data_IF_898552427847
#
_entry.id   IF_898552427847
#
_cell.length_a   1.000
_cell.length_b   1.000
_cell.length_c   1.000
_cell.angle_alpha   90.00
_cell.angle_beta   90.00
_cell.angle_gamma   90.00
#
_symmetry.space_group_name_H-M   'P 1'
#
loop_
_entity.id
_entity.type
_entity.pdbx_description
1 polymer ?
#
# COMPACT_ATOMS: atom_id res chain seq x y z
N UNK A 1 6.88 20.57 18.23
CA UNK A 1 6.92 19.67 19.09
C UNK A 1 7.02 18.03 18.88
N UNK A 2 8.21 17.50 19.44
CA UNK A 2 8.15 15.92 18.59
C UNK A 2 7.71 15.20 19.48
N UNK A 3 6.74 14.02 19.06
CA UNK A 3 6.41 12.99 20.20
C UNK A 3 6.48 11.75 19.53
N UNK A 4 7.49 10.61 20.03
CA UNK A 4 7.15 9.34 20.22
C UNK A 4 6.86 8.48 21.05
N UNK A 5 6.03 7.24 20.29
CA UNK A 5 4.99 6.41 20.93
C UNK A 5 5.22 5.14 20.89
N UNK A 6 5.91 4.58 21.98
CA UNK A 6 6.01 3.10 21.88
C UNK A 6 5.13 2.54 23.09
N UNK A 7 4.85 1.59 23.10
CA UNK A 7 3.76 0.37 23.77
C UNK A 7 2.47 0.33 22.86
N UNK A 8 1.78 -0.58 23.62
CA UNK A 8 0.16 -1.09 23.74
C UNK A 8 -0.38 0.07 23.77
N UNK A 9 -1.65 0.40 22.64
CA UNK A 9 -2.64 1.13 22.92
C UNK A 9 -3.88 0.62 22.67
N UNK A 10 -5.03 0.77 23.78
CA UNK A 10 -6.03 0.10 23.50
C UNK A 10 -7.18 1.03 23.31
N UNK A 11 -7.32 2.21 23.39
CA UNK A 11 -8.35 2.97 22.83
C UNK A 11 -7.58 4.62 22.08
N UNK A 12 -8.66 5.16 21.65
CA UNK A 12 -8.44 6.63 21.10
C UNK A 12 -7.25 7.15 22.19
N UNK A 13 -6.23 7.98 21.38
CA UNK A 13 -6.21 8.80 21.62
C UNK A 13 -5.23 10.16 21.01
N UNK A 14 -6.07 11.68 22.06
CA UNK A 14 -5.22 12.44 21.46
C UNK A 14 -4.50 12.75 21.80
N UNK A 15 -3.04 13.03 20.81
CA UNK A 15 -1.67 13.01 21.09
C UNK A 15 -1.00 14.60 21.95
N UNK A 16 -1.12 15.03 20.50
CA UNK A 16 -0.92 16.09 21.02
C UNK A 16 -1.02 17.48 19.77
N UNK A 17 -0.99 18.77 19.26
CA UNK A 17 -1.31 19.61 18.26
C UNK A 17 -1.78 18.76 17.20
N UNK A 18 -3.38 17.91 17.63
CA UNK A 18 -4.31 17.60 17.05
C UNK A 18 -3.91 16.43 16.61
N UNK A 19 -2.98 14.90 16.71
CA UNK A 19 -2.02 14.16 16.17
C UNK A 19 -3.17 13.03 16.97
N UNK A 20 -3.93 12.42 16.45
CA UNK A 20 -4.45 11.22 16.83
C UNK A 20 -4.05 9.74 17.17
N UNK A 21 -4.50 8.86 17.57
CA UNK A 21 -4.21 7.16 16.98
C UNK A 21 -5.97 7.13 17.29
N UNK A 22 -6.16 6.73 16.70
CA UNK A 22 -7.66 5.77 16.48
C UNK A 22 -7.53 4.07 16.61
N UNK A 23 -8.38 3.48 17.81
CA UNK A 23 -7.79 1.93 17.46
C UNK A 23 -6.82 1.53 18.26
N UNK A 24 -6.80 -0.33 18.24
CA UNK A 24 -5.82 -0.41 18.96
C UNK A 24 -4.91 -1.13 17.90
N UNK A 25 -3.74 -0.67 18.88
CA UNK A 25 -2.27 -0.98 17.77
C UNK A 25 -1.51 -1.43 19.36
N UNK A 26 -0.69 -2.58 19.18
CA UNK A 26 0.40 -3.19 19.74
C UNK A 26 2.34 -2.76 18.90
N UNK A 27 2.59 -2.36 19.90
CA UNK A 27 4.32 -2.16 19.16
C UNK A 27 4.95 -2.83 19.52
N UNK A 28 5.85 -3.88 19.07
CA UNK A 28 6.48 -4.63 19.56
C UNK A 28 7.89 -3.72 18.62
N UNK A 29 8.65 -4.06 19.53
CA UNK A 29 10.33 -2.80 18.68
C UNK A 29 9.65 -2.04 18.38
N UNK A 30 8.41 -1.19 17.90
CA UNK A 30 8.01 -0.21 17.17
C UNK A 30 7.26 1.44 18.01
N UNK A 31 7.59 2.08 17.15
CA UNK A 31 7.25 3.39 17.29
C UNK A 31 6.75 4.16 15.87
N UNK A 32 5.90 5.42 16.76
CA UNK A 32 4.64 6.36 15.78
C UNK A 32 5.56 7.55 16.45
N UNK A 33 5.98 8.59 15.53
CA UNK A 33 6.20 9.75 15.86
C UNK A 33 5.47 10.52 15.35
N UNK A 34 5.32 11.87 15.70
CA UNK A 34 4.37 13.09 14.96
C UNK A 34 5.48 14.06 15.12
N UNK A 35 5.89 14.92 14.29
CA UNK A 35 6.78 15.83 14.02
C UNK A 35 5.77 17.13 13.63
N UNK A 36 5.13 16.88 12.59
CA UNK A 36 3.56 18.03 12.20
C UNK A 36 2.60 17.68 13.20
N UNK A 37 1.27 18.36 12.52
CA UNK A 37 0.29 18.58 13.60
C UNK A 37 -0.99 17.86 12.42
N UNK A 38 -2.30 18.05 12.95
CA UNK A 38 -3.64 17.46 13.00
C UNK A 38 -3.12 15.92 11.54
N UNK A 39 -2.24 15.23 12.40
CA UNK A 39 -2.03 13.75 11.25
C UNK A 39 -2.95 12.69 12.89
N UNK A 40 -3.31 11.96 11.51
CA UNK A 40 -3.94 10.71 12.39
C UNK A 40 -3.51 9.49 11.78
N UNK A 41 -2.84 8.40 12.31
CA UNK A 41 -2.68 7.19 12.23
C UNK A 41 -4.29 5.98 12.81
N UNK A 42 -4.99 6.00 11.80
CA UNK A 42 -6.27 4.69 12.11
C UNK A 42 -6.20 3.19 11.66
N UNK A 43 -6.22 2.71 13.33
CA UNK A 43 -5.89 1.26 12.87
C UNK A 43 -7.20 0.31 13.55
N UNK A 44 -7.62 -0.43 12.66
CA UNK A 44 -8.70 -1.75 13.12
C UNK A 44 -8.23 -2.07 13.97
N UNK A 45 -8.59 -3.11 14.69
CA UNK A 45 -8.66 -3.56 16.17
C UNK A 45 -7.82 -4.40 15.91
N UNK A 46 -6.59 -5.20 16.77
CA UNK A 46 -5.60 -6.00 16.94
C UNK A 46 -4.36 -5.93 15.41
N UNK A 47 -3.66 -4.77 15.77
CA UNK A 47 -3.13 -4.62 14.54
C UNK A 47 -2.02 -4.55 15.54
N UNK A 48 -0.38 -5.67 15.06
CA UNK A 48 0.51 -5.61 16.28
C UNK A 48 1.82 -4.88 14.68
N UNK A 49 2.39 -3.83 14.65
CA UNK A 49 3.09 -3.45 14.46
C UNK A 49 4.84 -4.56 15.20
N UNK A 50 6.04 -5.02 14.04
CA UNK A 50 7.38 -5.42 14.82
C UNK A 50 8.46 -4.59 14.28
N UNK A 51 9.27 -4.19 15.06
CA UNK A 51 10.31 -3.74 14.11
C UNK A 51 10.18 -2.27 13.10
N UNK A 52 9.19 -1.47 13.54
CA UNK A 52 8.51 -0.55 12.55
C UNK A 52 8.74 1.01 13.35
N UNK A 53 8.27 1.94 12.44
CA UNK A 53 8.25 2.93 12.43
C UNK A 53 7.44 3.64 11.40
N UNK A 54 6.49 4.42 11.65
CA UNK A 54 5.54 5.66 11.17
C UNK A 54 5.94 6.58 11.38
N UNK A 55 6.73 7.82 11.07
CA UNK A 55 6.52 9.35 10.67
C UNK A 55 6.00 10.31 10.38
N UNK A 56 4.94 11.08 10.79
CA UNK A 56 4.34 11.94 10.18
C UNK A 56 5.68 13.46 10.43
N UNK A 57 6.03 13.57 9.66
CA UNK A 57 6.73 14.27 9.05
C UNK A 57 6.02 15.76 8.30
N UNK A 58 4.82 15.95 8.18
CA UNK A 58 4.12 17.11 7.68
C UNK A 58 2.88 16.94 8.66
N UNK A 59 2.18 17.63 7.83
CA UNK A 59 0.54 18.14 8.54
C UNK A 59 -0.30 17.31 7.95
N UNK A 60 -1.57 16.84 8.36
CA UNK A 60 -3.07 16.74 7.83
C UNK A 60 -2.67 15.34 7.24
N UNK A 61 -2.08 14.69 8.05
CA UNK A 61 -1.78 13.12 6.97
C UNK A 61 -2.40 11.72 7.71
N UNK A 62 -2.79 10.76 7.01
CA UNK A 62 -3.53 9.89 7.36
C UNK A 62 -2.55 8.51 7.28
N UNK A 63 -2.25 7.59 8.22
CA UNK A 63 -2.49 6.16 8.07
C UNK A 63 -3.22 5.30 8.22
N UNK A 64 -4.13 4.38 7.25
CA UNK A 64 -4.99 4.05 7.99
C UNK A 64 -4.65 2.19 7.45
N UNK A 65 -5.07 1.21 8.60
CA UNK A 65 -3.95 -0.09 8.32
C UNK A 65 -5.80 -0.80 8.89
N UNK A 66 -5.91 -1.37 7.73
CA UNK A 66 -7.53 -2.26 7.91
C UNK A 66 -6.53 -3.67 8.96
N UNK A 67 -7.68 -4.69 9.48
CA UNK A 67 -7.32 -5.64 9.99
C UNK A 67 -6.38 -6.80 9.17
N UNK A 68 -5.33 -7.31 9.68
CA UNK A 68 -4.61 -8.66 9.12
C UNK A 68 -4.38 -9.27 10.71
N UNK A 69 -4.07 -10.40 9.82
CA UNK A 69 -3.83 -11.89 11.16
C UNK A 69 -2.40 -11.46 11.14
N UNK A 70 -1.52 -11.00 10.73
CA UNK A 70 0.04 -10.86 10.35
C UNK A 70 0.18 -9.68 11.12
N UNK A 71 1.28 -10.06 11.68
CA UNK A 71 2.56 -8.87 11.93
C UNK A 71 3.06 -8.13 11.16
N UNK A 72 2.84 -6.51 11.01
CA UNK A 72 3.28 -5.92 10.10
C UNK A 72 4.79 -5.53 10.81
N UNK A 73 5.31 -5.05 9.57
CA UNK A 73 6.71 -4.73 9.53
C UNK A 73 7.22 -4.16 8.16
N UNK A 74 6.88 -2.21 8.96
CA UNK A 74 6.84 -0.92 7.80
C UNK A 74 7.24 0.06 8.43
N UNK A 75 8.41 0.59 7.31
CA UNK A 75 9.36 1.98 7.77
C UNK A 75 8.56 3.22 6.71
N UNK A 76 7.84 3.74 7.51
CA UNK A 76 6.41 4.91 6.60
C UNK A 76 6.94 6.50 7.02
N UNK A 77 7.57 7.10 6.30
CA UNK A 77 7.85 8.78 6.51
C UNK A 77 6.62 9.24 5.53
N UNK A 78 5.80 9.97 6.01
CA UNK A 78 4.69 10.42 5.59
C UNK A 78 4.24 12.00 5.72
N UNK A 79 4.34 13.02 4.51
CA UNK A 79 4.44 14.28 4.67
C UNK A 79 3.25 14.79 4.15
N UNK A 80 2.91 16.05 4.15
CA UNK A 80 1.50 17.12 3.93
C UNK A 80 0.26 16.06 3.26
N UNK A 81 -0.29 16.78 3.92
CA UNK A 81 -1.67 16.02 3.40
C UNK A 81 -1.94 15.37 2.46
N UNK A 82 -1.24 13.95 2.84
CA UNK A 82 -1.07 12.59 2.67
C UNK A 82 -1.57 11.31 2.85
N UNK A 83 -1.97 10.23 2.16
CA UNK A 83 -2.85 9.25 3.02
C UNK A 83 -1.75 7.94 2.58
N UNK A 84 -1.57 7.33 3.34
CA UNK A 84 -1.58 5.82 3.48
C UNK A 84 -2.68 4.68 3.95
N UNK A 85 -3.16 3.78 2.75
CA UNK A 85 -4.16 3.14 2.91
C UNK A 85 -3.52 1.40 3.04
N UNK A 86 -3.62 0.89 4.08
CA UNK A 86 -3.88 -0.80 3.61
C UNK A 86 -5.35 -1.37 4.06
N UNK A 87 -5.19 -2.39 2.61
CA UNK A 87 -6.35 -3.10 2.91
C UNK A 87 -6.33 -3.98 3.71
N UNK A 88 -7.59 -5.11 3.45
CA UNK A 88 -7.34 -6.31 5.04
C UNK A 88 -6.30 -7.41 4.72
N UNK A 89 -5.80 -8.12 5.42
CA UNK A 89 -5.38 -9.32 5.28
C UNK A 89 -4.22 -9.17 4.14
N UNK A 90 -2.98 -7.89 4.91
CA UNK A 90 -1.65 -7.77 4.24
C UNK A 90 -1.25 -8.68 4.72
N UNK A 91 0.20 -9.04 4.37
CA UNK A 91 0.81 -9.98 3.92
C UNK A 91 2.55 -9.67 4.17
N UNK A 92 3.45 -8.83 4.80
CA UNK A 92 4.26 -8.30 4.46
C UNK A 92 5.65 -8.83 5.15
N UNK A 93 6.39 -9.90 4.12
CA UNK A 93 7.66 -10.77 4.72
C UNK A 93 8.88 -9.46 5.48
N UNK A 94 9.49 -9.56 6.20
CA UNK A 94 10.75 -8.37 6.97
C UNK A 94 10.85 -7.18 6.45
N UNK A 95 9.45 -6.59 6.18
CA UNK A 95 9.34 -4.89 6.02
C UNK A 95 9.54 -4.77 4.19
N UNK A 96 8.78 -3.36 4.33
CA UNK A 96 8.95 -2.28 3.20
C UNK A 96 8.94 -1.45 3.98
N UNK A 97 9.55 -0.32 2.71
CA UNK A 97 10.03 1.32 3.07
C UNK A 97 8.46 2.35 2.09
N UNK A 98 8.50 2.77 2.73
CA UNK A 98 6.79 4.22 2.38
C UNK A 98 7.80 5.44 2.51
N UNK A 99 7.90 6.12 1.49
CA UNK A 99 8.02 7.92 1.68
C UNK A 99 6.69 8.16 0.29
N UNK A 100 5.91 9.06 1.43
CA UNK A 100 5.36 9.89 0.95
C UNK A 100 5.15 11.46 0.86
N UNK A 101 5.25 12.19 -0.27
CA UNK A 101 5.43 13.35 -0.21
C UNK A 101 4.30 14.32 -1.26
N UNK A 102 4.37 15.65 -0.71
CA UNK A 102 3.36 16.28 -1.64
C UNK A 102 1.91 16.05 -2.07
N UNK A 103 1.30 15.78 -0.79
CA UNK A 103 -0.17 15.30 -1.09
C UNK A 103 -0.42 14.29 -1.71
N UNK A 104 0.50 13.50 -1.91
CA UNK A 104 0.34 12.20 -2.56
C UNK A 104 -0.09 11.17 -2.13
N UNK A 105 -0.53 10.11 -2.34
CA UNK A 105 -1.19 8.58 -1.71
C UNK A 105 -0.67 7.52 -1.73
N UNK A 106 -0.03 6.48 -1.27
CA UNK A 106 0.05 5.25 -1.38
C UNK A 106 -0.95 4.41 -0.76
N UNK A 107 -2.11 3.99 -1.61
CA UNK A 107 -2.93 2.65 -1.39
C UNK A 107 -2.78 1.10 -1.89
N UNK A 108 -2.80 0.64 -1.13
CA UNK A 108 -3.16 -1.22 -1.31
C UNK A 108 -4.77 -1.21 -0.76
N UNK A 109 -5.00 -2.51 -2.01
CA UNK A 109 -5.99 -2.86 -1.61
C UNK A 109 -5.85 -4.54 -0.76
N UNK A 110 -6.94 -5.04 -0.49
CA UNK A 110 -6.74 -6.68 0.31
C UNK A 110 -5.76 -7.72 -0.01
N UNK A 111 -5.59 -8.54 1.02
CA UNK A 111 -4.96 -9.99 0.93
C UNK A 111 -3.48 -9.93 -0.21
N UNK A 112 -3.15 -8.78 -0.47
CA UNK A 112 -1.24 -8.35 -0.78
C UNK A 112 -0.39 -9.18 -0.32
N UNK A 113 0.75 -9.51 -0.84
CA UNK A 113 1.68 -10.40 -0.46
C UNK A 113 2.69 -9.82 -0.92
N UNK A 114 3.78 -9.21 0.05
CA UNK A 114 4.47 -8.23 -0.45
C UNK A 114 6.31 -8.93 0.52
N UNK A 115 6.78 -9.14 -0.55
CA UNK A 115 8.22 -9.80 -0.05
C UNK A 115 9.20 -8.29 0.50
N UNK A 116 10.21 -9.36 1.31
CA UNK A 116 11.40 -8.17 2.07
C UNK A 116 12.03 -7.55 0.68
N UNK A 117 12.34 -6.45 1.87
CA UNK A 117 13.37 -5.21 0.67
C UNK A 117 12.67 -4.05 -0.01
N UNK A 118 10.83 -4.28 -0.65
CA UNK A 118 10.40 -3.54 -0.70
C UNK A 118 10.22 -2.02 -0.70
N UNK A 119 10.79 -0.84 -1.93
CA UNK A 119 10.61 0.38 -1.40
C UNK A 119 9.17 1.02 -2.61
N UNK A 120 8.73 1.71 -1.88
CA UNK A 120 7.45 2.47 -2.55
C UNK A 120 8.04 4.22 -2.06
N UNK A 121 7.98 5.25 -3.30
CA UNK A 121 8.23 6.16 -3.24
C UNK A 121 6.89 7.25 -4.02
N UNK A 122 6.63 8.17 -4.09
CA UNK A 122 6.05 8.98 -4.56
C UNK A 122 6.24 9.87 -5.41
N UNK A 123 7.35 10.54 -4.57
CA UNK A 123 8.57 11.80 -5.26
C UNK A 123 9.37 11.28 -5.28
N UNK A 124 10.80 12.43 -5.77
CA UNK A 124 12.09 12.86 -5.78
C UNK A 124 12.41 13.51 -4.61
N UNK A 125 13.25 13.68 -3.72
CA UNK A 125 13.65 14.62 -2.38
C UNK A 125 13.85 16.02 -3.05
N UNK A 126 14.80 16.12 -4.64
CA UNK A 126 15.00 17.17 -4.91
C UNK A 126 14.30 17.30 -6.67
N UNK A 127 14.18 18.73 -6.64
CA UNK A 127 13.39 19.13 -7.65
C UNK A 127 14.14 19.41 -8.63
N UNK A 128 13.52 18.86 -10.09
CA UNK A 128 14.39 18.91 -11.21
C UNK A 128 13.80 19.58 -12.46
N UNK A 129 14.19 20.71 -13.14
CA UNK A 129 13.70 21.64 -14.03
C UNK A 129 14.37 21.53 -15.17
N UNK A 130 13.28 21.50 -16.55
CA UNK A 130 13.48 21.73 -18.26
C UNK A 130 14.25 22.79 -18.33
N UNK A 131 15.52 23.09 -19.21
CA UNK A 131 16.25 23.89 -19.57
C UNK A 131 15.67 25.19 -19.93
N UNK A 132 14.92 24.37 -21.29
CA UNK A 132 13.79 25.46 -21.90
C UNK A 132 12.80 25.97 -21.51
N UNK A 133 12.22 25.91 -20.67
CA UNK A 133 10.75 26.06 -20.01
C UNK A 133 10.81 26.77 -18.49
N UNK A 134 12.10 26.16 -18.18
CA UNK A 134 12.45 26.51 -16.67
C UNK A 134 10.96 25.74 -15.97
N UNK A 135 10.54 24.92 -16.08
CA UNK A 135 9.41 24.36 -15.56
C UNK A 135 9.89 23.60 -15.21
N UNK A 136 9.26 23.17 -13.38
CA UNK A 136 9.61 21.81 -12.64
C UNK A 136 8.85 20.82 -13.55
N UNK A 137 9.63 19.42 -13.46
CA UNK A 137 9.26 18.30 -14.18
C UNK A 137 9.03 17.24 -13.65
N UNK A 138 9.32 16.95 -12.62
CA UNK A 138 9.25 16.20 -11.31
C UNK A 138 8.59 16.09 -10.83
N UNK A 139 7.07 16.51 -10.54
CA UNK A 139 6.08 16.37 -9.35
C UNK A 139 6.11 15.12 -9.13
N UNK A 140 5.80 15.26 -7.91
CA UNK A 140 5.03 13.91 -7.05
C UNK A 140 3.34 13.53 -7.45
N UNK A 141 3.36 11.72 -7.91
CA UNK A 141 2.68 11.41 -8.07
C UNK A 141 1.95 10.02 -6.97
N UNK A 142 1.03 9.76 -7.01
CA UNK A 142 0.10 9.11 -5.78
C UNK A 142 0.90 7.38 -6.52
N UNK A 143 0.65 6.21 -5.73
CA UNK A 143 1.24 4.78 -6.33
C UNK A 143 -0.51 4.11 -5.48
N UNK A 144 -1.11 3.24 -6.43
CA UNK A 144 -2.26 2.42 -6.27
C UNK A 144 -1.94 0.84 -6.19
N UNK A 145 -2.46 0.26 -5.76
CA UNK A 145 -2.49 -1.57 -5.87
C UNK A 145 -3.27 -2.05 -5.66
N UNK A 146 -3.90 -2.67 -6.59
CA UNK A 146 -5.21 -3.42 -5.95
C UNK A 146 -5.03 -4.31 -5.20
N UNK A 147 -6.04 -5.38 -4.89
CA UNK A 147 -6.74 -6.31 -4.50
C UNK A 147 -5.33 -7.97 -4.90
N UNK A 148 -5.27 -8.48 -3.60
CA UNK A 148 -4.53 -9.81 -4.35
C UNK A 148 -3.37 -9.53 -5.26
N UNK A 149 -2.37 -8.79 -4.96
CA UNK A 149 -1.12 -8.19 -5.80
C UNK A 149 -0.09 -9.00 -4.97
N UNK A 150 0.85 -9.71 -5.84
CA UNK A 150 2.21 -10.55 -5.11
C UNK A 150 3.25 -9.57 -5.90
N UNK A 151 3.95 -8.87 -4.75
CA UNK A 151 5.30 -8.04 -5.08
C UNK A 151 6.37 -8.83 -4.51
N UNK A 152 7.33 -8.98 -5.27
CA UNK A 152 8.48 -10.27 -5.13
C UNK A 152 9.57 -8.88 -4.45
N UNK A 153 10.53 -10.09 -3.95
CA UNK A 153 11.74 -8.82 -2.94
C UNK A 153 12.29 -8.24 -3.96
N UNK A 154 13.05 -7.00 -3.28
CA UNK A 154 13.67 -6.22 -3.67
C UNK A 154 12.89 -5.13 -4.69
N UNK A 155 12.17 -5.29 -4.74
CA UNK A 155 10.72 -4.47 -6.19
C UNK A 155 11.15 -2.86 -5.39
N UNK A 156 11.02 -2.12 -6.15
CA UNK A 156 10.69 -0.66 -6.25
C UNK A 156 10.33 0.24 -6.83
N UNK A 157 9.02 0.51 -6.30
CA UNK A 157 7.88 1.10 -6.68
C UNK A 157 7.84 2.56 -6.79
N UNK A 158 7.56 3.26 -8.46
CA UNK A 158 7.96 4.77 -8.19
C UNK A 158 6.61 5.65 -8.32
N UNK A 159 6.65 6.83 -8.36
CA UNK A 159 5.05 7.68 -8.58
C UNK A 159 4.77 7.35 -9.86
N UNK A 160 3.12 7.35 -9.90
CA UNK A 160 2.28 7.60 -11.18
C UNK A 160 2.14 5.86 -11.62
N UNK A 161 1.94 4.84 -10.16
CA UNK A 161 2.23 3.69 -10.57
C UNK A 161 0.63 3.19 -10.30
N UNK A 162 -0.15 2.46 -11.16
CA UNK A 162 -1.20 1.87 -10.63
C UNK A 162 -1.16 0.24 -11.25
N UNK A 163 -1.09 -0.62 -9.83
CA UNK A 163 -1.34 -1.57 -10.50
C UNK A 163 -2.71 -2.83 -9.98
N UNK A 164 -2.83 -3.50 -10.91
CA UNK A 164 -4.07 -3.90 -11.06
C UNK A 164 -4.31 -5.34 -10.28
N UNK A 165 -5.57 -5.48 -9.57
CA UNK A 165 -5.81 -6.91 -9.13
C UNK A 165 -5.80 -8.23 -9.60
N UNK A 166 -4.99 -8.98 -8.43
CA UNK A 166 -4.17 -10.34 -9.69
C UNK A 166 -2.81 -9.74 -10.38
N UNK A 167 -2.11 -8.90 -9.48
CA UNK A 167 -0.94 -9.11 -10.87
C UNK A 167 0.31 -9.43 -9.62
N UNK A 168 1.11 -10.14 -10.76
CA UNK A 168 2.74 -10.09 -9.60
C UNK A 168 3.73 -9.89 -10.63
N UNK A 169 4.26 -8.97 -9.26
CA UNK A 169 5.65 -8.38 -9.92
C UNK A 169 6.49 -9.13 -9.15
N UNK A 170 7.95 -9.70 -10.51
CA UNK A 170 9.05 -10.14 -10.39
C UNK A 170 9.41 -9.53 -9.30
N UNK A 171 10.77 -10.39 -8.87
CA UNK A 171 12.15 -9.64 -7.54
C UNK A 171 12.84 -8.80 -8.82
N UNK A 172 13.24 -7.70 -8.09
CA UNK A 172 14.36 -6.70 -8.17
C UNK A 172 14.10 -5.66 -9.39
N UNK A 173 12.41 -5.74 -10.05
CA UNK A 173 11.88 -5.04 -10.55
C UNK A 173 11.72 -3.80 -10.45
N UNK A 174 12.03 -2.73 -11.04
CA UNK A 174 11.80 -1.44 -11.03
C UNK A 174 10.13 -1.11 -11.81
N UNK A 175 9.33 -0.92 -10.75
CA UNK A 175 7.87 -0.11 -11.53
C UNK A 175 7.70 1.15 -11.35
N UNK A 176 7.21 1.58 -12.26
CA UNK A 176 6.85 3.02 -12.39
C UNK A 176 6.13 3.59 -13.81
N UNK A 177 5.24 4.73 -13.56
CA UNK A 177 4.89 5.56 -14.04
C UNK A 177 3.80 5.20 -15.22
N UNK A 178 3.10 4.07 -14.96
CA UNK A 178 2.08 3.39 -16.04
C UNK A 178 1.19 2.67 -15.29
N UNK A 179 -0.16 2.10 -15.64
CA UNK A 179 -0.97 0.99 -15.14
C UNK A 179 -0.28 -0.39 -15.50
N UNK A 180 -0.36 -1.30 -14.87
CA UNK A 180 -0.08 -3.00 -14.78
C UNK A 180 -1.39 -3.47 -15.19
N UNK A 181 -1.64 -4.34 -15.90
CA UNK A 181 -3.15 -4.91 -15.94
C UNK A 181 -2.74 -5.45 -14.78
N UNK A 182 -4.14 -6.18 -14.68
CA UNK A 182 -4.60 -7.30 -13.86
C UNK A 182 -4.34 -8.62 -14.37
N UNK A 183 -4.55 -9.78 -13.67
CA UNK A 183 -3.89 -11.17 -13.58
C UNK A 183 -3.02 -11.37 -14.71
N UNK A 184 -1.64 -10.26 -14.62
CA UNK A 184 -0.70 -10.58 -15.18
C UNK A 184 1.29 -10.44 -14.21
N UNK A 185 2.09 -10.93 -15.15
CA UNK A 185 3.49 -10.50 -14.64
C UNK A 185 3.71 -10.19 -15.24
N UNK A 186 4.55 -9.26 -14.63
CA UNK A 186 5.51 -7.81 -14.36
C UNK A 186 7.29 -8.30 -13.92
N UNK A 187 8.06 -8.28 -15.03
CA UNK A 187 9.32 -7.91 -14.21
C UNK A 187 10.43 -7.59 -15.06
N UNK A 188 11.61 -6.98 -14.19
CA UNK A 188 12.68 -6.24 -15.07
C UNK A 188 12.96 -4.93 -14.66
N UNK A 189 13.82 -4.34 -14.62
CA UNK A 189 14.26 -2.37 -14.60
C UNK A 189 14.39 -1.79 -16.20
N UNK A 190 13.51 -0.92 -16.19
CA UNK A 190 12.18 -1.00 -16.32
C UNK A 190 11.23 -2.55 -16.19
N UNK A 191 10.08 -2.71 -15.64
CA UNK A 191 9.37 -3.57 -15.13
C UNK A 191 8.23 -4.02 -16.64
N UNK A 192 8.49 -4.86 -17.76
CA UNK A 192 7.78 -4.96 -18.59
C UNK A 192 6.67 -6.52 -18.11
N UNK A 193 5.64 -6.60 -19.03
CA UNK A 193 4.89 -7.90 -19.40
C UNK A 193 5.55 -9.05 -19.48
N UNK A 194 5.67 -9.70 -18.61
CA UNK A 194 5.90 -11.32 -18.77
C UNK A 194 5.44 -12.42 -19.24
N UNK A 195 3.97 -12.15 -18.78
CA UNK A 195 3.01 -13.31 -18.84
C UNK A 195 1.35 -12.64 -18.51
N UNK A 196 0.42 -12.61 -19.32
CA UNK A 196 -1.20 -12.38 -18.94
C UNK A 196 -1.33 -13.49 -19.10
N UNK A 197 -2.87 -13.68 -18.60
CA UNK A 197 -3.71 -14.31 -17.99
C UNK A 197 -3.33 -15.38 -16.76
N UNK A 198 -2.98 -14.99 -15.76
CA UNK A 198 -2.72 -16.01 -14.91
C UNK A 198 -3.19 -15.23 -13.60
N UNK A 199 -3.66 -16.46 -12.86
CA UNK A 199 -3.72 -16.32 -11.10
C UNK A 199 -2.35 -16.72 -10.17
N UNK A 200 -2.57 -16.29 -9.00
CA UNK A 200 -1.65 -17.36 -8.16
C UNK A 200 -2.33 -17.59 -6.50
N UNK A 201 -2.36 -17.93 -5.96
CA UNK A 201 -2.62 -18.01 -4.57
C UNK A 201 -1.63 -18.02 -3.78
N UNK A 202 -1.66 -18.34 -2.57
CA UNK A 202 -0.78 -18.02 -1.29
C UNK A 202 0.25 -19.04 -0.35
N UNK A 203 -0.64 -20.15 -1.34
CA UNK A 203 0.36 -21.63 -0.88
C UNK A 203 1.57 -21.43 -1.03
N UNK A 204 2.99 -21.71 -0.36
CA UNK A 204 4.11 -22.15 -1.11
C UNK A 204 4.37 -23.33 -0.81
N UNK A 205 5.44 -23.24 -2.07
CA UNK A 205 5.84 -24.58 -2.47
C UNK A 205 6.98 -25.26 -1.86
N UNK A 206 7.96 -24.47 -0.77
CA UNK A 206 9.28 -24.61 0.21
C UNK A 206 9.00 -26.29 0.02
N UNK A 207 7.87 -26.29 0.49
CA UNK A 207 8.21 -28.16 1.36
C UNK A 207 7.45 -29.19 0.83
N UNK A 208 7.33 -28.85 -0.45
CA UNK A 208 6.62 -29.84 -1.50
C UNK A 208 7.29 -31.10 -1.65
N UNK A 209 6.73 -31.79 -1.80
CA UNK A 209 7.37 -33.76 -1.97
C UNK A 209 6.14 -33.91 -3.18
N UNK A 210 6.35 -35.03 -3.83
CA UNK A 210 5.78 -35.39 -4.78
C UNK A 210 4.35 -35.32 -4.68
N UNK A 211 3.90 -35.99 -3.85
CA UNK A 211 2.11 -35.70 -3.60
C UNK A 211 1.97 -34.61 -3.50
N UNK A 212 2.54 -33.72 -3.47
CA UNK A 212 1.95 -32.34 -3.18
C UNK A 212 2.59 -31.72 -4.57
N UNK A 213 3.25 -31.69 -5.53
CA UNK A 213 3.63 -31.46 -6.63
C UNK A 213 2.44 -31.84 -7.63
N UNK A 214 2.15 -33.06 -7.55
CA UNK A 214 0.77 -33.11 -8.20
C UNK A 214 -0.67 -32.69 -8.26
N UNK A 215 -0.86 -32.60 -6.37
CA UNK A 215 -1.68 -32.10 -6.24
C UNK A 215 -1.87 -30.59 -6.72
N UNK A 216 -0.74 -29.80 -6.65
CA UNK A 216 -0.89 -28.42 -7.16
C UNK A 216 -0.81 -27.95 -9.01
N UNK A 217 -0.47 -28.83 -9.28
CA UNK A 217 -0.65 -29.25 -10.83
C UNK A 217 -1.17 -28.29 -11.85
N UNK A 218 -3.08 -28.36 -11.37
CA UNK A 218 -4.27 -28.04 -11.93
C UNK A 218 -4.94 -27.32 -10.68
N UNK A 219 -5.24 -25.93 -11.00
CA UNK A 219 -6.24 -25.26 -9.71
C UNK A 219 -7.21 -24.86 -10.84
N UNK A 220 -8.39 -25.14 -10.88
CA UNK A 220 -9.81 -24.84 -11.77
C UNK A 220 -10.78 -23.43 -10.41
N UNK A 221 -10.00 -23.09 -9.72
CA UNK A 221 -10.58 -22.31 -8.55
C UNK A 221 -10.91 -20.88 -9.92
N UNK A 222 -11.72 -20.16 -9.55
CA UNK A 222 -12.66 -18.33 -10.40
C UNK A 222 -11.83 -17.35 -9.26
N UNK A 223 -11.51 -17.82 -7.82
CA UNK A 223 -11.59 -16.55 -7.06
C UNK A 223 -10.30 -15.83 -7.16
N UNK A 224 -9.44 -16.12 -7.66
CA UNK A 224 -8.39 -14.90 -8.28
C UNK A 224 -8.37 -14.65 -9.08
N UNK A 225 -9.19 -14.66 -10.44
CA UNK A 225 -9.20 -14.20 -11.65
C UNK A 225 -10.48 -12.73 -11.67
N UNK A 226 -9.76 -11.84 -11.82
CA UNK A 226 -10.22 -10.68 -12.12
C UNK A 226 -10.68 -9.87 -13.29
N UNK A 227 -11.80 -9.31 -13.37
CA UNK A 227 -12.34 -9.21 -14.71
C UNK A 227 -13.55 -7.48 -14.61
N UNK A 228 -13.45 -6.90 -15.55
CA UNK A 228 -13.93 -5.97 -15.90
C UNK A 228 -15.69 -5.94 -15.48
N UNK A 229 -15.96 -5.04 -14.69
CA UNK A 229 -17.61 -5.26 -14.50
C UNK A 229 -18.08 -4.10 -14.03
N UNK A 230 -19.44 -3.90 -13.22
CA UNK A 230 -20.00 -2.73 -12.68
C UNK A 230 -19.63 -2.14 -11.33
N UNK A 231 -18.52 -3.19 -10.68
CA UNK A 231 -18.37 -3.16 -9.68
C UNK A 231 -16.41 -2.22 -9.03
N UNK A 232 -15.89 -2.01 -10.59
CA UNK A 232 -15.36 -1.55 -10.68
C UNK A 232 -14.92 -0.21 -10.80
N UNK A 233 -14.08 0.16 -9.22
CA UNK A 233 -13.69 1.31 -9.58
C UNK A 233 -12.61 2.28 -9.54
N UNK A 234 -12.26 2.99 -10.18
CA UNK A 234 -11.00 4.25 -10.57
C UNK A 234 -9.93 4.16 -9.43
N UNK A 235 -8.72 3.73 -9.72
CA UNK A 235 -7.80 4.82 -8.85
C UNK A 235 -7.99 6.50 -8.74
N UNK A 236 -8.14 6.68 -10.15
CA UNK A 236 -8.26 7.92 -10.50
C UNK A 236 -9.53 8.60 -9.70
N UNK A 237 -10.54 8.27 -9.46
CA UNK A 237 -11.61 8.48 -8.49
C UNK A 237 -11.00 8.35 -7.02
N UNK A 238 -10.64 7.44 -6.73
CA UNK A 238 -9.68 7.01 -5.06
C UNK A 238 -8.70 8.93 -5.05
N UNK A 239 -8.12 8.75 -5.89
CA UNK A 239 -7.05 10.44 -5.67
C UNK A 239 -7.94 11.11 -5.73
N UNK A 240 -8.83 11.51 -6.53
CA UNK A 240 -9.27 13.04 -6.75
C UNK A 240 -10.53 13.05 -5.23
N UNK A 241 -10.99 12.09 -4.74
CA UNK A 241 -10.99 11.66 -3.57
C UNK A 241 -10.48 11.97 -2.10
N UNK A 242 -9.58 11.49 -2.23
CA UNK A 242 -8.70 11.20 -1.15
C UNK A 242 -7.61 12.91 -0.96
N UNK A 243 -7.82 13.34 -2.28
CA UNK A 243 -7.37 14.91 -2.95
C UNK A 243 -8.34 15.88 -1.90
N UNK A 244 -9.37 15.60 -2.27
CA UNK A 244 -10.17 16.73 -1.90
C UNK A 244 -11.11 16.90 -0.61
N UNK A 245 -11.06 16.04 0.32
CA UNK A 245 -11.55 15.50 1.62
C UNK A 245 -10.29 16.20 2.85
N UNK A 246 -11.35 16.18 3.64
CA UNK A 246 -10.79 16.16 4.98
C UNK A 246 -10.23 15.15 5.48
N UNK A 247 -9.14 15.46 6.67
CA UNK A 247 -8.41 14.08 7.38
C UNK A 247 -9.95 13.11 7.56
N UNK A 248 -10.80 13.80 8.48
CA UNK A 248 -11.95 12.83 9.26
C UNK A 248 -12.70 12.21 7.75
N UNK A 249 -13.19 13.01 6.58
CA UNK A 249 -13.98 12.72 5.36
C UNK A 249 -13.10 11.75 5.27
N UNK A 250 -11.57 11.39 4.68
CA UNK A 250 -11.05 10.63 4.34
C UNK A 250 -11.21 9.49 4.72
N UNK A 251 -11.36 9.13 6.29
CA UNK A 251 -11.51 8.01 7.06
C UNK A 251 -12.67 7.43 6.83
N UNK A 252 -14.20 8.33 6.67
CA UNK A 252 -15.37 7.59 6.49
C UNK A 252 -15.21 7.30 4.85
N UNK A 253 -14.64 7.96 4.02
CA UNK A 253 -14.68 7.25 2.29
C UNK A 253 -13.34 6.02 2.38
N UNK A 254 -12.55 5.97 3.48
CA UNK A 254 -11.87 4.35 3.11
C UNK A 254 -12.75 3.50 4.65
N UNK A 255 -13.22 3.76 5.25
CA UNK A 255 -14.09 2.80 5.67
C UNK A 255 -14.93 2.03 5.01
N UNK A 256 -15.94 3.06 3.45
CA UNK A 256 -16.49 2.66 2.68
C UNK A 256 -15.48 1.75 1.87
N UNK A 257 -14.38 2.18 1.57
CA UNK A 257 -13.98 1.39 0.93
C UNK A 257 -13.13 -0.15 1.26
N UNK A 258 -13.02 0.21 2.59
CA UNK A 258 -13.03 -1.44 3.32
C UNK A 258 -13.85 -2.17 3.41
N UNK A 259 -14.86 -1.44 3.11
CA UNK A 259 -16.62 -2.39 3.36
C UNK A 259 -16.97 -3.17 2.09
N UNK A 260 -16.75 -2.38 1.05
CA UNK A 260 -16.79 -2.89 -0.20
C UNK A 260 -16.09 -3.96 -0.69
N UNK A 261 -16.20 -5.17 -0.60
CA UNK A 261 -15.67 -6.28 -0.75
C UNK A 261 -15.62 -6.86 -2.15
N UNK A 262 -16.10 -5.84 -3.04
CA UNK A 262 -16.68 -6.12 -4.67
C UNK A 262 -15.10 -6.82 -5.41
N UNK A 263 -15.17 -8.07 -5.80
CA UNK A 263 -13.73 -8.53 -6.24
C UNK A 263 -13.23 -8.10 -7.06
N UNK A 264 -13.79 -7.33 -8.14
CA UNK A 264 -13.38 -6.51 -9.45
C UNK A 264 -12.68 -5.10 -9.35
N UNK A 265 -13.86 -4.81 -7.92
CA UNK A 265 -13.20 -2.82 -7.43
C UNK A 265 -11.76 -2.50 -8.24
N UNK A 266 -10.94 -3.56 -8.28
CA UNK A 266 -9.47 -2.69 -8.53
C UNK A 266 -8.92 -3.53 -9.89
N UNK A 267 -9.95 -4.14 -11.06
CA UNK A 267 -9.41 -4.67 -12.02
C UNK A 267 -9.20 -3.46 -12.88
N UNK A 268 -7.87 -3.34 -13.34
CA UNK A 268 -7.32 -2.64 -14.68
C UNK A 268 -6.94 -3.83 -15.79
N UNK A 269 -7.59 -3.34 -16.97
CA UNK A 269 -7.45 -3.94 -18.49
C UNK A 269 -5.80 -3.86 -18.71
#
# INVERSE_FOLDING_TARGET
SQYNIYGGYNMDKIIDDNNKIVGNINLDNSNIKFIGKNNILYVDNGITLVNSSIEFRGDNSLVYLCKTNDKLTIDVKIYNNSTLYFGKNMWINKGIKIVISEETNVFFGCDCLVSYDTCIRTGDPHIIYDINTRKRVNHSKSVYIGDHVWIGQHVMILKNTMIGSGSVIGAMSLVTNKKYSSNSVYAGTPAKKVRSDIFFIKDDCHRFLDDDIDRYEYNYSNDFIYNKDNTTISFNDIEKNLRCLSIEDRIKYLNDISSNMSKNRFYIE
#
